data_IF_732448892182
#
_entry.id   IF_732448892182
#
_cell.length_a   1.000
_cell.length_b   1.000
_cell.length_c   1.000
_cell.angle_alpha   90.00
_cell.angle_beta   90.00
_cell.angle_gamma   90.00
#
_symmetry.space_group_name_H-M   'P 1'
#
loop_
_entity.id
_entity.type
_entity.pdbx_description
1 polymer ?
#
# COMPACT_ATOMS: atom_id res chain seq x y z
N UNK A 1 -61.80 -1.65 -96.98
CA UNK A 1 -62.88 -2.50 -96.53
C UNK A 1 -62.75 -2.54 -94.21
N UNK A 2 -63.66 -3.35 -94.32
CA UNK A 2 -63.69 -2.55 -92.69
C UNK A 2 -62.87 -2.51 -91.82
N UNK A 3 -63.15 -1.36 -90.85
CA UNK A 3 -62.59 -1.62 -89.54
C UNK A 3 -61.95 -2.98 -88.56
N UNK A 4 -60.94 -2.51 -87.77
CA UNK A 4 -61.31 -2.34 -86.21
C UNK A 4 -59.83 -2.43 -85.19
N UNK A 5 -60.33 -1.23 -84.36
CA UNK A 5 -59.91 -1.48 -82.80
C UNK A 5 -58.61 -1.66 -82.56
N UNK A 6 -57.60 -1.01 -82.04
CA UNK A 6 -57.67 -0.77 -80.90
C UNK A 6 -56.82 0.50 -80.14
N UNK A 7 -57.12 1.54 -79.23
CA UNK A 7 -56.37 2.61 -78.55
C UNK A 7 -55.38 1.99 -77.40
N UNK A 8 -54.26 2.29 -77.48
CA UNK A 8 -53.56 1.91 -76.78
C UNK A 8 -52.95 3.08 -75.64
N UNK A 9 -53.59 2.88 -74.61
CA UNK A 9 -53.14 4.05 -73.93
C UNK A 9 -52.21 4.31 -72.80
N UNK A 10 -50.89 4.50 -73.30
CA UNK A 10 -49.48 4.59 -72.48
C UNK A 10 -49.55 5.53 -71.29
N UNK A 11 -50.61 5.37 -69.87
CA UNK A 11 -50.06 5.53 -68.68
C UNK A 11 -48.80 5.28 -68.41
N UNK A 12 -48.14 6.41 -67.93
CA UNK A 12 -46.88 6.56 -67.11
C UNK A 12 -46.81 5.96 -65.81
N UNK A 13 -45.48 4.88 -65.69
CA UNK A 13 -45.27 4.05 -64.70
C UNK A 13 -44.42 4.90 -63.54
N UNK A 14 -45.50 5.33 -62.31
CA UNK A 14 -44.50 6.32 -61.70
C UNK A 14 -43.64 5.56 -60.94
N UNK A 15 -42.26 5.44 -60.94
CA UNK A 15 -41.32 4.91 -59.83
C UNK A 15 -41.33 5.76 -58.58
N UNK A 16 -41.80 4.49 -57.70
CA UNK A 16 -41.85 4.74 -56.58
C UNK A 16 -40.26 5.03 -56.23
N UNK A 17 -39.73 6.41 -55.57
CA UNK A 17 -38.44 6.60 -55.15
C UNK A 17 -38.73 6.19 -53.67
N UNK A 18 -38.13 4.89 -53.10
CA UNK A 18 -37.99 4.38 -52.21
C UNK A 18 -37.03 5.07 -51.26
N UNK A 19 -37.33 5.99 -50.62
CA UNK A 19 -36.37 6.45 -49.44
C UNK A 19 -35.56 5.87 -48.70
N UNK A 20 -34.47 5.03 -49.18
CA UNK A 20 -33.87 4.22 -47.43
C UNK A 20 -33.17 5.24 -46.68
N UNK A 21 -33.82 5.32 -45.75
CA UNK A 21 -33.60 6.09 -44.73
C UNK A 21 -32.18 4.91 -44.49
N UNK A 22 -31.33 5.46 -44.50
CA UNK A 22 -29.94 5.08 -43.33
C UNK A 22 -30.23 5.36 -42.14
N UNK A 23 -30.77 4.36 -41.50
CA UNK A 23 -30.42 4.23 -39.67
C UNK A 23 -29.39 4.26 -39.74
N UNK A 24 -28.75 5.48 -39.81
CA UNK A 24 -27.35 5.88 -38.97
C UNK A 24 -27.15 5.03 -37.85
N UNK A 25 -26.59 3.94 -37.37
CA UNK A 25 -26.51 2.90 -36.64
C UNK A 25 -25.51 3.33 -35.29
N UNK A 26 -26.61 4.35 -34.50
CA UNK A 26 -25.79 4.57 -33.08
C UNK A 26 -25.01 3.52 -32.60
N UNK A 27 -24.15 3.85 -32.55
CA UNK A 27 -23.05 2.75 -32.28
C UNK A 27 -22.74 3.19 -30.86
N UNK A 28 -23.40 2.51 -29.50
CA UNK A 28 -23.19 2.67 -28.48
C UNK A 28 -21.80 3.61 -28.49
N UNK A 29 -21.65 4.10 -27.63
CA UNK A 29 -20.35 4.90 -26.75
C UNK A 29 -19.59 3.74 -26.25
N UNK A 30 -18.75 2.98 -26.48
CA UNK A 30 -17.93 2.49 -25.40
C UNK A 30 -18.30 2.75 -24.15
N UNK A 31 -18.60 1.71 -23.48
CA UNK A 31 -18.53 2.08 -21.75
C UNK A 31 -17.47 2.52 -21.13
N UNK A 32 -16.32 2.70 -21.73
CA UNK A 32 -15.00 3.83 -20.75
C UNK A 32 -14.78 4.44 -21.68
N UNK A 33 -15.71 5.06 -22.81
CA UNK A 33 -15.64 6.38 -23.60
C UNK A 33 -14.85 7.69 -22.47
N UNK A 34 -15.48 7.90 -21.45
CA UNK A 34 -15.64 8.73 -20.53
C UNK A 34 -14.22 8.90 -19.43
N UNK A 35 -13.41 7.28 -19.05
CA UNK A 35 -13.00 7.10 -18.52
C UNK A 35 -11.41 7.98 -18.93
N UNK A 36 -11.20 8.80 -17.84
CA UNK A 36 -9.58 9.73 -17.87
C UNK A 36 -8.51 8.72 -17.72
N UNK A 37 -7.70 9.09 -18.03
CA UNK A 37 -6.19 8.25 -18.31
C UNK A 37 -6.09 8.72 -16.45
N UNK A 38 -5.12 7.62 -15.96
CA UNK A 38 -4.79 8.17 -14.39
C UNK A 38 -3.71 8.83 -14.68
N UNK A 39 -3.45 9.70 -13.56
CA UNK A 39 -1.91 10.50 -13.41
C UNK A 39 -0.82 9.48 -13.46
N UNK A 40 0.00 9.90 -13.76
CA UNK A 40 1.27 9.04 -13.89
C UNK A 40 2.18 8.79 -12.81
N UNK A 41 2.55 7.80 -12.42
CA UNK A 41 3.53 7.71 -10.72
C UNK A 41 4.76 8.36 -11.47
N UNK A 42 5.10 8.60 -10.03
CA UNK A 42 6.22 9.95 -10.44
C UNK A 42 7.62 9.30 -9.67
N UNK A 43 7.38 7.40 -9.52
CA UNK A 43 8.80 7.54 -9.25
C UNK A 43 8.86 6.18 -10.85
N UNK A 44 7.71 6.09 -11.24
CA UNK A 44 7.26 4.63 -12.60
C UNK A 44 8.13 5.46 -13.59
N UNK A 45 7.56 7.07 -13.80
CA UNK A 45 8.30 7.48 -14.62
C UNK A 45 9.76 8.06 -15.06
N UNK A 46 9.94 8.68 -13.72
CA UNK A 46 11.67 8.39 -13.59
C UNK A 46 12.42 6.98 -14.40
N UNK A 47 11.86 6.16 -13.99
CA UNK A 47 12.45 4.64 -13.92
C UNK A 47 12.09 4.16 -15.70
N UNK A 48 11.22 5.09 -16.43
CA UNK A 48 10.80 4.73 -18.00
C UNK A 48 11.85 6.00 -18.38
N UNK A 49 12.29 7.08 -18.01
CA UNK A 49 13.00 8.02 -18.59
C UNK A 49 14.67 7.36 -18.48
N UNK A 50 14.89 7.09 -17.70
CA UNK A 50 16.14 6.31 -17.03
C UNK A 50 15.96 5.20 -17.64
N UNK A 51 15.48 4.50 -18.33
CA UNK A 51 15.51 3.83 -19.27
C UNK A 51 15.65 3.98 -21.06
N UNK A 52 14.96 4.78 -21.34
CA UNK A 52 15.13 5.47 -22.41
C UNK A 52 16.35 6.71 -22.46
N UNK A 53 16.66 6.93 -21.81
CA UNK A 53 18.03 7.74 -21.89
C UNK A 53 19.16 6.82 -22.27
N UNK A 54 19.87 7.46 -23.43
CA UNK A 54 21.20 6.76 -23.96
C UNK A 54 22.33 6.96 -23.61
N UNK A 55 22.84 7.77 -22.53
CA UNK A 55 23.75 8.23 -21.55
C UNK A 55 24.40 6.57 -20.69
N UNK A 56 25.66 6.69 -21.45
CA UNK A 56 26.20 5.26 -20.49
C UNK A 56 26.27 5.06 -18.99
N UNK A 57 26.33 6.54 -18.42
CA UNK A 57 27.05 6.52 -16.77
C UNK A 57 25.88 6.83 -16.12
N UNK A 58 24.50 6.47 -16.68
CA UNK A 58 23.57 7.47 -16.56
C UNK A 58 23.33 6.20 -14.72
N UNK A 59 22.61 7.35 -13.17
CA UNK A 59 22.61 6.44 -12.43
C UNK A 59 21.18 6.60 -11.99
N UNK A 60 20.27 5.70 -11.40
CA UNK A 60 18.79 5.85 -11.12
C UNK A 60 18.97 5.62 -8.72
N UNK A 61 18.48 7.43 -9.13
CA UNK A 61 18.62 7.48 -7.58
C UNK A 61 16.97 7.57 -7.20
N UNK A 62 16.09 7.13 -8.39
CA UNK A 62 14.58 7.00 -7.50
C UNK A 62 14.12 5.84 -7.69
N UNK A 63 14.59 4.59 -7.86
CA UNK A 63 14.12 3.22 -7.35
C UNK A 63 14.51 2.96 -5.83
N UNK A 64 13.62 2.83 -4.97
CA UNK A 64 13.68 2.33 -3.76
C UNK A 64 13.62 0.82 -3.81
N UNK A 65 14.83 0.39 -4.11
CA UNK A 65 14.59 -1.29 -4.38
C UNK A 65 16.61 -1.78 -4.09
N UNK A 66 17.28 -2.21 -3.34
CA UNK A 66 18.22 -2.83 -2.77
C UNK A 66 19.16 -2.82 -4.53
N UNK A 67 20.49 -2.29 -4.62
CA UNK A 67 21.20 -3.10 -5.62
C UNK A 67 22.48 -3.50 -5.19
N UNK A 68 23.36 -4.10 -5.74
CA UNK A 68 25.15 -4.33 -5.64
C UNK A 68 25.84 -3.52 -6.00
N UNK A 69 27.10 -3.16 -6.08
CA UNK A 69 28.05 -2.12 -6.32
C UNK A 69 27.73 -1.81 -7.74
N UNK A 70 27.35 -3.26 -8.35
CA UNK A 70 27.69 -2.94 -9.81
C UNK A 70 25.75 -2.65 -10.32
N UNK A 71 25.01 -2.21 -9.51
CA UNK A 71 23.98 -1.63 -9.80
C UNK A 71 22.85 -2.42 -10.00
N UNK A 72 23.09 -3.31 -10.34
CA UNK A 72 22.27 -4.14 -10.61
C UNK A 72 20.71 -5.11 -9.59
N UNK A 73 20.13 -5.71 -9.58
CA UNK A 73 19.34 -5.92 -8.90
C UNK A 73 19.89 -7.60 -8.09
N UNK A 74 20.12 -7.04 -6.83
CA UNK A 74 20.18 -8.16 -5.69
C UNK A 74 19.65 -9.31 -5.05
N UNK A 75 19.64 -10.51 -5.25
CA UNK A 75 19.29 -11.25 -4.35
C UNK A 75 19.88 -11.67 -3.86
N UNK A 76 19.30 -11.90 -2.30
CA UNK A 76 20.12 -12.55 -1.06
C UNK A 76 20.60 -14.06 -1.06
N UNK A 77 21.72 -14.47 -0.67
CA UNK A 77 21.75 -15.50 -1.20
C UNK A 77 20.74 -16.85 -0.14
N UNK A 78 20.46 -16.26 0.81
CA UNK A 78 19.34 -16.97 1.90
C UNK A 78 17.91 -17.28 1.06
N UNK A 79 17.96 -16.49 0.64
CA UNK A 79 16.74 -16.08 -0.69
C UNK A 79 17.05 -17.18 -1.84
N UNK A 80 17.76 -17.64 -2.03
CA UNK A 80 18.31 -18.09 -3.54
C UNK A 80 18.57 -19.79 -2.82
N UNK A 81 18.66 -19.90 -1.63
CA UNK A 81 18.99 -21.58 -0.85
C UNK A 81 17.44 -21.50 0.01
N UNK A 82 16.53 -20.88 0.05
CA UNK A 82 14.95 -21.30 0.29
C UNK A 82 14.20 -21.63 -0.84
N UNK A 83 14.79 -20.48 -1.92
CA UNK A 83 14.21 -20.84 -3.15
C UNK A 83 14.17 -21.99 -3.83
N UNK A 84 15.75 -22.68 -4.13
CA UNK A 84 16.17 -24.05 -3.79
C UNK A 84 15.27 -25.32 -3.20
N UNK A 85 15.50 -25.11 -2.10
CA UNK A 85 14.81 -25.46 -0.77
C UNK A 85 13.44 -25.60 -1.58
N UNK A 86 12.66 -25.00 -1.57
CA UNK A 86 10.95 -24.79 -2.05
C UNK A 86 11.14 -25.73 -3.37
N UNK A 87 11.54 -25.74 -4.55
CA UNK A 87 11.83 -26.16 -5.60
C UNK A 87 12.02 -27.63 -5.24
N UNK A 88 13.20 -27.82 -5.53
CA UNK A 88 13.47 -29.53 -4.66
C UNK A 88 12.19 -30.52 -4.17
N UNK A 89 11.54 -29.81 -2.67
CA UNK A 89 10.91 -30.28 -2.25
C UNK A 89 9.68 -30.61 -2.59
N UNK A 90 9.30 -30.14 -3.92
CA UNK A 90 8.55 -30.80 -5.19
C UNK A 90 6.92 -30.71 -4.31
N UNK A 91 6.54 -29.43 -3.52
CA UNK A 91 5.72 -29.36 -3.26
C UNK A 91 4.04 -29.02 -4.09
N UNK A 92 2.75 -29.38 -3.38
CA UNK A 92 1.49 -29.21 -4.46
C UNK A 92 1.87 -27.24 -4.52
N UNK A 93 0.75 -26.93 -4.66
CA UNK A 93 -0.03 -25.76 -5.06
C UNK A 93 -1.27 -25.47 -4.76
N UNK A 94 -1.78 -26.47 -3.72
CA UNK A 94 -2.96 -25.78 -3.81
C UNK A 94 -3.44 -24.07 -2.46
N UNK A 95 -4.73 -23.99 -2.65
CA UNK A 95 -5.12 -23.08 -1.82
C UNK A 95 -4.49 -23.09 -0.30
N UNK A 96 -3.75 -21.50 -0.18
CA UNK A 96 -3.01 -21.38 1.40
C UNK A 96 -5.01 -21.00 1.67
N UNK A 97 -5.16 -20.93 3.05
CA UNK A 97 -5.73 -20.36 3.72
C UNK A 97 -6.57 -19.04 3.76
N UNK A 98 -7.46 -18.80 4.24
CA UNK A 98 -7.55 -17.31 4.13
C UNK A 98 -6.78 -16.19 4.65
N UNK A 99 -6.43 -16.62 6.48
CA UNK A 99 -5.33 -15.97 6.99
C UNK A 99 -4.17 -16.03 6.58
N UNK A 100 -3.77 -17.09 5.49
CA UNK A 100 -2.66 -17.39 5.23
C UNK A 100 -1.73 -18.79 5.78
N UNK A 101 -0.55 -19.11 5.26
CA UNK A 101 0.38 -20.18 5.88
C UNK A 101 0.72 -19.90 7.03
N UNK A 102 0.01 -21.01 8.39
CA UNK A 102 0.22 -20.84 9.70
C UNK A 102 1.49 -20.36 10.02
N UNK A 103 2.72 -21.30 9.64
CA UNK A 103 4.24 -21.52 9.62
C UNK A 103 4.39 -19.91 9.17
N UNK A 104 4.46 -19.32 8.44
CA UNK A 104 4.62 -17.75 8.02
C UNK A 104 4.44 -17.14 8.68
N UNK A 105 3.11 -16.90 9.25
CA UNK A 105 2.26 -15.97 10.06
C UNK A 105 2.78 -16.11 10.93
N UNK A 106 3.46 -17.16 12.04
CA UNK A 106 3.73 -17.16 12.90
C UNK A 106 5.86 -16.44 13.05
N UNK A 107 6.18 -16.86 11.96
CA UNK A 107 7.23 -16.89 11.64
C UNK A 107 7.75 -15.03 11.80
N UNK A 108 6.52 -14.26 10.84
CA UNK A 108 6.55 -12.72 10.60
C UNK A 108 6.10 -11.81 11.91
N UNK A 109 5.31 -12.64 12.81
CA UNK A 109 5.15 -12.07 14.22
C UNK A 109 6.28 -12.30 15.30
N UNK A 110 6.99 -13.44 15.01
CA UNK A 110 8.27 -13.58 15.96
C UNK A 110 9.02 -12.57 15.56
N UNK A 111 9.34 -12.28 13.90
CA UNK A 111 10.26 -11.38 13.23
C UNK A 111 9.98 -9.63 13.98
N UNK A 112 8.67 -9.82 13.89
CA UNK A 112 8.09 -8.30 14.75
C UNK A 112 8.37 -8.26 16.05
N UNK A 113 7.51 -8.80 16.60
CA UNK A 113 7.40 -8.80 18.24
C UNK A 113 8.68 -9.07 18.93
N UNK A 114 8.76 -10.20 18.84
CA UNK A 114 10.39 -11.05 19.56
C UNK A 114 9.79 -11.91 19.73
N UNK A 115 10.15 -13.37 19.66
CA UNK A 115 10.63 -14.66 19.83
C UNK A 115 9.30 -14.96 21.47
N UNK A 116 10.18 -13.95 22.18
CA UNK A 116 9.40 -13.68 23.94
C UNK A 116 8.52 -12.75 24.22
N UNK A 117 7.95 -12.27 22.92
CA UNK A 117 6.61 -11.08 23.70
C UNK A 117 5.47 -12.11 24.21
N UNK A 118 4.89 -11.02 25.26
CA UNK A 118 3.61 -11.95 25.75
C UNK A 118 2.67 -11.85 25.18
N UNK A 119 2.81 -11.10 23.75
CA UNK A 119 1.35 -10.86 23.48
C UNK A 119 1.66 -12.37 22.15
N UNK A 120 2.21 -12.87 22.16
CA UNK A 120 2.38 -14.22 21.31
C UNK A 120 2.24 -15.30 22.39
N UNK A 121 2.75 -15.34 23.58
CA UNK A 121 2.45 -16.06 24.56
C UNK A 121 1.26 -16.45 25.45
N UNK A 122 0.23 -15.13 25.10
CA UNK A 122 -0.83 -14.76 25.57
C UNK A 122 -2.21 -15.01 24.38
N UNK A 123 -1.80 -15.37 22.97
CA UNK A 123 -2.23 -15.06 22.20
C UNK A 123 -3.11 -14.08 21.32
N UNK A 124 -2.93 -12.86 21.95
CA UNK A 124 -3.24 -11.69 21.53
C UNK A 124 -3.37 -10.89 20.16
N UNK A 125 -2.57 -11.67 19.61
CA UNK A 125 -1.97 -11.17 18.11
C UNK A 125 -2.78 -12.44 17.21
N UNK A 126 -3.93 -11.53 16.61
CA UNK A 126 -4.24 -11.99 14.98
C UNK A 126 -3.62 -11.95 14.02
N UNK A 127 -3.23 -12.29 12.79
CA UNK A 127 -2.57 -11.92 12.04
C UNK A 127 -3.02 -12.72 10.70
N UNK A 128 -2.94 -11.58 9.65
CA UNK A 128 -3.72 -12.47 8.13
C UNK A 128 -2.79 -12.10 7.13
N UNK A 129 -3.60 -11.89 5.56
CA UNK A 129 -2.74 -12.16 4.41
C UNK A 129 -4.10 -11.42 3.18
N UNK A 130 -4.05 -10.81 2.55
CA UNK A 130 -3.38 -9.43 1.55
C UNK A 130 -2.05 -9.86 1.25
N UNK A 131 -1.48 -8.66 0.43
CA UNK A 131 -0.56 -8.76 -0.39
C UNK A 131 1.05 -7.68 0.22
N UNK A 132 2.05 -7.62 0.45
CA UNK A 132 3.04 -6.92 0.76
C UNK A 132 2.23 -5.53 1.62
N UNK A 133 3.49 -5.09 2.07
CA UNK A 133 2.84 -3.33 2.94
C UNK A 133 1.67 -2.77 2.42
N UNK A 134 1.35 -2.83 0.93
CA UNK A 134 0.58 -2.43 0.07
C UNK A 134 -0.76 -2.55 0.66
N UNK A 135 -0.74 -4.30 0.35
CA UNK A 135 -1.70 -4.73 0.87
C UNK A 135 -2.47 -4.90 2.12
N UNK A 136 -1.52 -4.14 3.01
CA UNK A 136 -1.37 -4.41 4.88
C UNK A 136 -2.40 -3.21 4.94
N UNK A 137 -1.55 -2.40 4.61
CA UNK A 137 -1.88 -0.85 4.33
C UNK A 137 -3.47 -0.85 4.04
N UNK A 138 -3.64 -1.07 2.68
CA UNK A 138 -5.78 -1.35 2.41
C UNK A 138 -6.21 -2.66 3.47
N UNK A 139 -5.46 -3.58 3.59
CA UNK A 139 -6.84 -4.18 4.44
C UNK A 139 -6.76 -3.52 5.66
N UNK A 140 -5.69 -3.60 6.29
CA UNK A 140 -5.97 -2.31 7.99
C UNK A 140 -6.50 -1.31 7.65
N UNK A 141 -6.41 -0.62 6.59
CA UNK A 141 -7.13 0.68 6.29
C UNK A 141 -8.90 0.55 6.48
N UNK A 142 -9.14 -0.57 5.28
CA UNK A 142 -10.67 -0.68 5.25
C UNK A 142 -11.44 -1.65 6.63
N UNK A 143 -10.57 -2.25 7.61
CA UNK A 143 -10.14 -2.51 8.81
C UNK A 143 -10.74 -1.40 9.90
N UNK A 144 -10.16 -0.55 10.24
CA UNK A 144 -10.64 0.75 10.87
C UNK A 144 -11.46 1.31 10.20
N UNK A 145 -11.87 1.50 8.71
CA UNK A 145 -12.98 2.28 8.53
C UNK A 145 -14.16 1.30 8.67
N UNK A 146 -14.34 0.13 8.81
CA UNK A 146 -15.69 -0.44 9.01
C UNK A 146 -16.03 -0.54 10.45
N UNK A 147 -14.67 -0.85 11.63
CA UNK A 147 -14.71 -1.31 12.70
C UNK A 147 -14.57 -0.53 14.03
N UNK A 148 -13.39 0.33 13.84
CA UNK A 148 -13.21 1.18 14.56
C UNK A 148 -14.21 2.32 15.42
N UNK A 149 -14.44 2.14 16.65
CA UNK A 149 -15.59 2.70 17.14
C UNK A 149 -15.48 4.30 17.29
N UNK A 150 -14.26 4.77 16.85
CA UNK A 150 -13.85 6.57 16.70
C UNK A 150 -14.19 6.96 15.61
N UNK A 151 -12.82 7.99 15.61
CA UNK A 151 -13.14 9.02 14.23
C UNK A 151 -12.93 8.35 13.06
N UNK A 152 -13.17 8.24 12.13
CA UNK A 152 -12.27 7.64 10.89
C UNK A 152 -11.32 8.56 10.21
N UNK A 153 -10.65 8.87 10.95
CA UNK A 153 -9.85 10.03 10.45
C UNK A 153 -7.98 9.13 11.00
N UNK A 154 -7.16 9.08 9.95
CA UNK A 154 -5.81 8.97 10.05
C UNK A 154 -5.30 9.70 9.61
N UNK A 155 -4.27 10.15 10.53
CA UNK A 155 -3.01 11.20 10.62
C UNK A 155 -1.62 10.62 10.01
N UNK A 156 -1.13 10.78 8.68
CA UNK A 156 0.01 10.58 8.53
C UNK A 156 1.03 12.02 8.07
N UNK A 157 2.47 11.79 8.34
CA UNK A 157 3.29 12.47 8.83
C UNK A 157 3.64 13.16 7.35
N UNK A 158 4.12 14.25 7.51
CA UNK A 158 4.30 15.58 6.24
C UNK A 158 6.25 15.71 6.11
N UNK A 159 6.54 15.72 5.13
CA UNK A 159 6.23 14.15 3.77
C UNK A 159 5.90 13.08 4.66
N UNK A 160 5.36 12.25 3.91
CA UNK A 160 5.27 10.81 3.76
C UNK A 160 5.54 9.56 2.60
N UNK A 161 5.58 8.44 2.50
CA UNK A 161 5.23 7.41 0.85
C UNK A 161 4.20 8.04 0.35
N UNK A 162 4.49 8.66 -1.01
CA UNK A 162 3.35 9.20 -1.65
C UNK A 162 1.90 8.13 -1.52
N UNK A 163 2.10 7.45 -1.71
CA UNK A 163 0.97 6.19 -2.09
C UNK A 163 0.13 5.99 -0.66
N UNK A 164 0.75 6.57 0.54
CA UNK A 164 -0.12 6.46 1.97
C UNK A 164 -1.81 7.25 2.02
N UNK A 165 -1.36 8.45 0.97
CA UNK A 165 -2.56 9.07 0.97
C UNK A 165 -3.59 8.60 0.26
N UNK A 166 -2.93 7.97 -0.73
CA UNK A 166 -4.13 7.22 -2.07
C UNK A 166 -4.64 5.91 -1.29
N UNK A 167 -3.77 5.22 -0.39
CA UNK A 167 -4.35 3.74 -0.28
C UNK A 167 -5.24 3.96 0.89
N UNK A 168 -5.29 4.98 1.81
CA UNK A 168 -6.24 5.64 2.89
C UNK A 168 -7.32 5.85 2.59
N UNK A 169 -7.52 6.93 1.48
CA UNK A 169 -8.81 7.44 1.03
C UNK A 169 -9.75 6.64 0.24
N UNK A 170 -8.90 5.47 -0.39
CA UNK A 170 -9.59 4.40 -1.29
C UNK A 170 -10.21 3.70 -0.05
N UNK A 171 -9.62 3.47 0.80
CA UNK A 171 -9.99 2.83 2.00
C UNK A 171 -11.20 2.92 2.63
N UNK A 172 -11.84 4.64 2.64
CA UNK A 172 -12.61 5.05 3.26
C UNK A 172 -12.37 6.21 4.08
N UNK A 173 -11.26 6.19 4.55
CA UNK A 173 -10.88 7.08 5.45
C UNK A 173 -10.27 8.30 5.32
N UNK A 174 -10.25 9.37 5.90
CA UNK A 174 -10.26 10.63 6.00
C UNK A 174 -8.63 10.86 6.30
N UNK A 175 -8.17 11.74 5.80
CA UNK A 175 -6.64 11.46 5.68
C UNK A 175 -6.06 12.77 5.95
N UNK A 176 -5.54 13.21 6.87
CA UNK A 176 -5.07 14.44 8.16
C UNK A 176 -3.80 14.61 7.71
N UNK A 177 -2.75 15.58 8.19
CA UNK A 177 -1.15 15.23 8.57
C UNK A 177 -1.29 15.74 9.72
N UNK A 178 -0.09 15.37 9.72
CA UNK A 178 0.91 16.10 11.25
C UNK A 178 2.13 16.20 10.71
N UNK A 179 2.63 17.22 11.40
CA UNK A 179 4.32 17.46 11.07
C UNK A 179 4.88 16.51 11.50
N UNK A 180 6.52 16.32 11.02
CA UNK A 180 7.17 15.89 10.96
C UNK A 180 9.18 16.17 10.71
N UNK A 181 8.96 16.83 9.29
CA UNK A 181 9.90 17.19 8.86
C UNK A 181 10.03 18.86 8.80
N UNK A 182 11.44 19.00 9.66
CA UNK A 182 11.38 20.54 9.42
C UNK A 182 12.84 20.75 8.07
N UNK A 183 12.25 21.55 7.44
CA UNK A 183 13.01 22.04 6.30
C UNK A 183 14.46 22.52 6.43
N UNK A 184 14.53 23.35 7.36
CA UNK A 184 15.20 24.63 7.59
C UNK A 184 16.49 23.91 8.86
N UNK A 185 16.19 22.97 9.30
CA UNK A 185 17.35 22.12 10.77
C UNK A 185 17.45 20.64 9.54
N UNK A 186 16.94 20.28 8.83
CA UNK A 186 16.92 18.96 7.85
C UNK A 186 16.94 17.91 8.38
N UNK A 187 15.97 18.13 9.97
CA UNK A 187 15.39 17.29 10.68
C UNK A 187 13.86 16.62 11.18
N UNK A 188 13.78 16.42 12.40
CA UNK A 188 12.52 15.57 12.93
C UNK A 188 11.85 17.25 13.73
N UNK A 189 11.08 17.35 13.16
CA UNK A 189 9.71 18.60 13.82
C UNK A 189 9.35 17.99 15.09
N UNK A 190 9.95 17.96 16.03
CA UNK A 190 9.38 17.14 17.14
C UNK A 190 9.04 17.80 18.12
N UNK A 191 8.98 19.51 17.46
CA UNK A 191 7.56 20.12 18.95
C UNK A 191 6.92 19.51 18.06
N UNK A 192 6.49 20.03 16.73
CA UNK A 192 5.24 20.75 16.16
C UNK A 192 4.70 19.21 15.81
N UNK A 193 5.45 17.71 15.50
CA UNK A 193 4.94 16.45 15.71
C UNK A 193 3.74 16.44 17.49
N UNK A 194 4.82 16.88 18.51
CA UNK A 194 3.86 16.69 20.03
C UNK A 194 2.73 17.38 19.60
N UNK A 195 2.87 18.60 19.36
CA UNK A 195 1.83 19.78 18.81
C UNK A 195 0.30 19.25 18.15
N UNK A 196 0.80 18.63 17.44
CA UNK A 196 -0.15 17.99 16.24
C UNK A 196 -0.90 16.87 17.09
N UNK A 197 -0.15 15.67 17.73
CA UNK A 197 -0.47 14.92 18.61
C UNK A 197 -1.11 15.16 19.73
N UNK A 198 -0.77 15.96 20.24
CA UNK A 198 -1.42 16.99 21.63
C UNK A 198 -2.89 17.57 20.75
N UNK A 199 -2.87 18.11 19.99
CA UNK A 199 -4.21 19.40 19.33
C UNK A 199 -5.12 18.19 18.66
N UNK A 200 -4.78 17.02 18.23
CA UNK A 200 -5.68 15.77 17.62
C UNK A 200 -7.33 15.22 18.50
N UNK A 201 -8.20 15.13 17.97
CA UNK A 201 -9.03 14.35 18.90
C UNK A 201 -9.12 12.85 19.41
N UNK A 202 -9.25 12.66 20.82
CA UNK A 202 -8.96 11.73 21.65
C UNK A 202 -9.65 10.45 20.39
N UNK A 203 -8.49 9.56 20.82
CA UNK A 203 -9.19 8.20 19.90
C UNK A 203 -8.78 8.21 18.64
N UNK A 204 -8.10 9.83 17.89
CA UNK A 204 -7.41 9.42 16.40
C UNK A 204 -6.55 8.64 16.21
N UNK A 205 -6.31 8.06 14.73
CA UNK A 205 -5.56 6.76 14.46
C UNK A 205 -4.36 8.01 13.72
N UNK A 206 -3.12 7.50 14.62
CA UNK A 206 -1.95 7.84 13.44
C UNK A 206 -1.12 7.06 13.09
N UNK A 207 -0.33 7.23 11.45
CA UNK A 207 0.67 6.70 10.76
C UNK A 207 2.07 6.60 11.49
N UNK A 208 2.62 5.72 11.53
CA UNK A 208 3.83 5.55 12.07
C UNK A 208 4.73 5.08 11.54
N UNK A 209 5.81 5.69 10.86
CA UNK A 209 7.19 4.50 10.20
C UNK A 209 7.72 4.09 11.44
N UNK A 210 8.05 2.81 11.45
CA UNK A 210 8.74 2.02 12.55
C UNK A 210 10.16 2.48 12.57
N UNK A 211 10.46 2.52 11.41
CA UNK A 211 12.79 2.72 11.27
C UNK A 211 12.23 2.90 9.43
N UNK A 212 13.18 4.10 9.05
CA UNK A 212 13.67 4.64 7.90
C UNK A 212 12.85 5.16 7.05
N UNK A 213 12.00 6.22 7.96
CA UNK A 213 11.10 7.18 7.83
C UNK A 213 11.07 7.54 5.75
N UNK A 214 10.23 6.45 4.84
CA UNK A 214 10.14 7.30 3.58
C UNK A 214 9.48 8.43 3.16
N UNK A 215 9.56 9.81 2.92
CA UNK A 215 10.74 9.50 1.79
C UNK A 215 12.05 10.45 2.91
N UNK A 216 12.29 10.50 3.89
CA UNK A 216 12.92 11.45 4.31
C UNK A 216 14.48 11.06 5.33
N UNK A 217 14.41 9.67 5.48
CA UNK A 217 14.96 8.33 5.91
C UNK A 217 15.69 9.25 7.39
N UNK A 218 15.09 10.18 7.96
CA UNK A 218 14.77 10.99 9.45
C UNK A 218 13.93 10.11 10.41
N UNK A 219 14.59 9.42 11.31
CA UNK A 219 13.66 8.88 12.41
C UNK A 219 13.64 9.14 13.80
N UNK A 220 12.81 9.42 14.57
CA UNK A 220 12.92 9.66 16.33
C UNK A 220 14.02 9.09 16.79
N UNK A 221 14.49 9.59 18.04
CA UNK A 221 15.12 8.53 18.44
C UNK A 221 14.88 7.75 19.26
N UNK A 222 15.02 7.19 20.59
CA UNK A 222 14.54 6.24 21.51
C UNK A 222 13.91 7.49 22.64
N UNK A 223 14.50 8.11 23.03
CA UNK A 223 14.24 9.11 23.67
C UNK A 223 12.47 9.90 23.33
N UNK A 224 12.67 10.46 21.94
CA UNK A 224 11.49 10.87 21.40
C UNK A 224 10.37 9.59 21.32
N UNK A 225 10.72 8.47 21.10
CA UNK A 225 9.24 7.42 20.79
C UNK A 225 9.00 7.38 22.00
N UNK A 226 9.71 7.44 22.87
CA UNK A 226 9.18 7.18 24.56
C UNK A 226 7.98 8.43 24.98
N UNK A 227 8.57 9.68 24.50
CA UNK A 227 7.73 10.64 24.63
C UNK A 227 6.61 10.70 23.72
N UNK A 228 6.44 10.43 22.33
CA UNK A 228 5.28 10.02 21.66
C UNK A 228 4.40 8.96 21.88
N UNK A 229 4.78 8.12 22.66
CA UNK A 229 3.91 7.02 23.25
C UNK A 229 3.03 7.13 24.41
N UNK A 230 3.68 7.98 24.77
CA UNK A 230 3.49 8.55 26.20
C UNK A 230 1.83 9.58 26.02
N UNK A 231 2.51 10.75 25.07
CA UNK A 231 1.75 11.74 24.48
C UNK A 231 -0.14 11.10 23.70
N UNK A 232 0.99 9.86 23.04
CA UNK A 232 -0.65 9.15 22.20
C UNK A 232 -1.36 8.03 23.06
N UNK A 233 -0.62 7.64 24.53
CA UNK A 233 -1.07 6.74 25.47
C UNK A 233 -2.27 7.95 26.40
N UNK A 234 -1.94 9.12 26.83
CA UNK A 234 -2.40 9.80 27.62
C UNK A 234 -4.08 10.59 26.36
N UNK A 235 -3.62 10.47 25.09
CA UNK A 235 -4.92 10.60 24.24
C UNK A 235 -6.09 9.36 23.49
N UNK A 236 -5.36 8.56 24.01
CA UNK A 236 -6.13 7.22 23.63
C UNK A 236 -5.68 6.68 22.43
N UNK A 237 -4.58 7.67 21.33
CA UNK A 237 -4.49 7.40 20.20
C UNK A 237 -4.58 6.00 19.66
N UNK A 238 -4.49 5.73 18.75
CA UNK A 238 -4.48 3.89 17.87
C UNK A 238 -3.33 4.45 17.08
N UNK A 239 -2.09 3.26 17.48
CA UNK A 239 -0.58 3.50 16.63
C UNK A 239 -1.03 2.39 15.32
N UNK A 240 -0.65 3.09 14.16
CA UNK A 240 -1.02 2.26 12.77
C UNK A 240 0.64 2.19 12.22
N UNK A 241 1.36 1.23 12.44
CA UNK A 241 2.91 1.25 11.91
C UNK A 241 3.01 0.76 10.37
N UNK A 242 4.27 1.05 9.82
CA UNK A 242 4.12 0.50 8.71
C UNK A 242 5.85 0.20 8.92
N UNK A 243 5.85 -0.68 8.47
CA UNK A 243 7.13 -1.56 8.90
C UNK A 243 7.71 -2.54 7.70
N UNK A 244 8.22 -1.36 6.92
CA UNK A 244 8.89 -1.98 5.44
C UNK A 244 9.81 -2.35 5.68
N UNK A 245 11.09 -1.19 6.32
CA UNK A 245 12.80 -1.56 6.37
C UNK A 245 13.36 -2.22 7.48
N UNK A 246 12.78 -3.30 8.69
CA UNK A 246 13.22 -3.83 9.64
C UNK A 246 14.74 -5.08 9.19
N UNK A 247 15.39 -4.52 9.97
CA UNK A 247 16.55 -4.35 9.80
C UNK A 247 18.19 -3.90 8.37
N UNK A 248 17.29 -3.24 8.01
CA UNK A 248 17.62 -2.08 6.92
C UNK A 248 17.80 -0.63 7.59
N UNK A 249 17.31 0.12 8.76
CA UNK A 249 17.93 0.91 9.14
C UNK A 249 19.30 0.89 9.78
N UNK A 250 19.33 0.02 10.97
CA UNK A 250 20.49 0.14 11.97
C UNK A 250 21.38 -1.25 11.67
N UNK A 251 20.93 -2.36 10.54
CA UNK A 251 21.15 -3.59 10.79
C UNK A 251 21.01 -4.23 11.51
N UNK A 252 20.30 -4.33 12.50
CA UNK A 252 19.49 -5.04 13.70
C UNK A 252 18.09 -4.70 13.81
N UNK A 253 17.63 -6.42 12.88
CA UNK A 253 16.31 -6.21 14.01
C UNK A 253 15.21 -6.53 14.52
N UNK A 254 16.26 -5.88 15.72
CA UNK A 254 15.48 -5.77 17.44
C UNK A 254 15.79 -4.42 17.59
N UNK A 255 16.20 -3.50 17.29
CA UNK A 255 16.86 -2.27 17.65
C UNK A 255 15.86 -1.42 16.35
N UNK A 256 15.93 -1.70 15.26
CA UNK A 256 14.75 -1.50 13.75
C UNK A 256 13.43 -1.76 14.39
N UNK A 257 12.80 -2.77 15.52
CA UNK A 257 11.03 -3.03 15.84
C UNK A 257 11.22 -1.97 17.38
N UNK A 258 12.25 -1.34 17.56
CA UNK A 258 12.45 -0.59 19.18
C UNK A 258 10.74 0.26 19.03
N UNK A 259 10.17 1.27 18.26
CA UNK A 259 8.94 1.92 18.45
C UNK A 259 7.84 0.68 18.57
N UNK A 260 7.69 0.33 17.57
CA UNK A 260 6.51 -1.45 17.77
C UNK A 260 6.48 -1.99 19.10
N UNK A 261 7.57 -2.58 19.57
CA UNK A 261 7.78 -3.23 20.73
C UNK A 261 7.53 -2.38 22.13
N UNK A 262 8.23 -0.80 21.78
CA UNK A 262 7.37 -0.39 23.13
C UNK A 262 6.15 0.15 23.03
N UNK A 263 5.99 0.25 22.37
CA UNK A 263 3.78 0.92 22.37
C UNK A 263 3.20 -0.22 22.34
N UNK A 264 3.82 -1.62 21.74
CA UNK A 264 3.07 -2.71 22.98
C UNK A 264 3.08 -3.31 24.27
N UNK A 265 4.97 -2.75 24.58
CA UNK A 265 4.17 -3.31 25.94
C UNK A 265 4.42 -1.96 26.58
N UNK A 266 3.91 -0.58 26.35
CA UNK A 266 3.23 0.71 27.01
C UNK A 266 1.91 0.24 26.71
N UNK A 267 1.16 -0.64 26.55
CA UNK A 267 -0.08 -1.41 26.32
C UNK A 267 -0.78 -0.93 25.19
N UNK A 268 -0.67 -0.11 24.02
CA UNK A 268 -0.95 0.66 23.31
C UNK A 268 -1.90 -0.36 22.04
N UNK A 269 -3.24 0.05 21.75
CA UNK A 269 -4.10 -0.73 20.67
C UNK A 269 -3.54 -0.78 19.33
N UNK A 270 -2.73 -1.21 18.79
CA UNK A 270 -1.67 -1.66 17.68
C UNK A 270 -1.88 -1.95 16.49
N UNK A 271 -2.32 -1.60 15.26
CA UNK A 271 -1.91 -1.99 14.00
C UNK A 271 -0.52 -2.25 13.64
N UNK A 272 -0.42 -3.37 12.63
CA UNK A 272 0.96 -3.82 12.72
C UNK A 272 0.42 -4.00 10.60
N UNK A 273 1.85 -3.11 9.36
CA UNK A 273 1.67 -3.70 8.52
C UNK A 273 2.99 -3.95 8.09
N UNK A 274 3.36 -4.94 7.81
CA UNK A 274 4.72 -5.22 7.58
C UNK A 274 5.03 -5.80 6.61
N UNK A 275 6.07 -5.46 5.42
CA UNK A 275 6.92 -5.66 4.25
C UNK A 275 8.25 -6.61 4.29
N UNK A 276 8.26 -7.92 3.27
CA UNK A 276 9.22 -8.66 3.09
C UNK A 276 10.26 -7.54 1.86
N UNK A 277 9.41 -6.81 1.14
CA UNK A 277 9.88 -6.59 -0.35
C UNK A 277 11.66 -6.04 -0.24
N UNK A 278 11.85 -5.20 1.09
CA UNK A 278 12.89 -5.15 1.06
C UNK A 278 13.87 -5.55 1.72
N UNK A 279 13.66 -6.27 2.93
CA UNK A 279 14.61 -6.51 4.05
C UNK A 279 15.18 -8.54 3.76
N UNK A 280 13.68 -8.68 3.22
CA UNK A 280 14.17 -9.59 1.98
C UNK A 280 14.80 -10.00 0.52
N UNK A 281 14.25 -8.57 -0.07
CA UNK A 281 14.64 -8.35 -1.33
C UNK A 281 13.74 -8.83 -2.12
N UNK A 282 12.52 -9.49 -2.10
CA UNK A 282 11.38 -10.20 -2.58
C UNK A 282 10.24 -9.18 -3.00
N UNK A 283 10.59 -8.27 -3.87
CA UNK A 283 9.69 -7.29 -4.72
C UNK A 283 8.72 -8.18 -5.07
N UNK A 284 8.34 -9.59 -5.83
CA UNK A 284 7.68 -9.58 -6.73
C UNK A 284 6.58 -11.12 -6.34
N UNK A 285 6.65 -11.56 -5.02
CA UNK A 285 6.05 -12.49 -4.24
C UNK A 285 5.40 -11.87 -2.74
N UNK A 286 3.90 -12.33 -3.46
CA UNK A 286 3.14 -11.95 -1.92
C UNK A 286 4.03 -12.41 -0.54
N UNK A 287 3.96 -11.80 0.47
CA UNK A 287 4.22 -11.76 1.86
C UNK A 287 3.84 -10.74 2.79
N UNK A 288 3.83 -10.73 4.12
CA UNK A 288 2.58 -10.42 4.03
C UNK A 288 2.00 -10.53 6.24
N UNK A 289 1.93 -9.24 6.44
CA UNK A 289 1.20 -9.26 7.94
C UNK A 289 -0.10 -8.23 8.10
N UNK A 290 -0.99 -8.41 8.61
CA UNK A 290 -1.50 -7.41 9.00
C UNK A 290 -2.61 -7.77 10.99
N UNK A 291 -2.57 -6.84 11.42
CA UNK A 291 -3.11 -7.24 13.28
C UNK A 291 -4.38 -6.87 12.92
N UNK A 292 -5.26 -8.06 13.66
CA UNK A 292 -6.75 -7.19 14.43
C UNK A 292 -5.98 -6.77 16.00
N UNK A 293 -6.69 -5.57 16.12
CA UNK A 293 -6.80 -5.18 17.51
C UNK A 293 -7.41 -5.98 18.11
N UNK A 294 -7.14 -6.73 18.88
CA UNK A 294 -7.97 -7.64 20.17
C UNK A 294 -7.98 -7.23 21.39
N UNK A 295 -8.79 -5.91 21.89
CA UNK A 295 -8.67 -5.47 23.08
C UNK A 295 -9.50 -6.68 24.13
N UNK A 296 -9.16 -7.44 24.56
CA UNK A 296 -9.57 -8.14 25.58
C UNK A 296 -10.39 -7.45 26.80
N UNK A 297 -11.31 -7.84 27.17
CA UNK A 297 -12.56 -7.14 28.45
C UNK A 297 -11.44 -6.91 29.97
#
# INVERSE_FOLDING_TARGET
MLSTLRVASRKAATRDATVRMFVAGVRPASTWSNVPQGPPDAILGITEAFKADSFKEKINLGVGAYRDDQGKPYVLPSVRAAEDKVMNSSLDKEYAGITGVPAFTKAAASLAFGASSPAIQEERIAITQTISGTGALRIGGAFLERFYPHGKKIYIPTPSWANHAAVFKDSGLKVEKYRYYNKDTIGLDFEGMIADIEAAPKNSVFLLHACAHNPTGIDPTVAQWRQISDVMKSKGHFAFFDMAYQGFASGDTDRDAFALRHFLAEGHGIVLCQSFAKNMVRASRNLISSSKGGVGL
#
